data_IF_536177573060
#
_entry.id   IF_536177573060
#
_cell.length_a   1.000
_cell.length_b   1.000
_cell.length_c   1.000
_cell.angle_alpha   90.00
_cell.angle_beta   90.00
_cell.angle_gamma   90.00
#
_symmetry.space_group_name_H-M   'P 1'
#
loop_
_entity.id
_entity.type
_entity.pdbx_description
1 polymer ?
#
# COMPACT_ATOMS: atom_id res chain seq x y z
N UNK A 1 -13.49 -16.39 5.11
CA UNK A 1 -14.36 -16.74 6.39
C UNK A 1 -14.61 -18.16 5.92
N UNK A 2 -14.43 -19.40 6.98
CA UNK A 2 -15.05 -20.56 7.06
C UNK A 2 -16.05 -21.29 6.45
N UNK A 3 -17.04 -20.47 6.14
CA UNK A 3 -18.33 -20.24 5.15
C UNK A 3 -18.03 -20.98 4.06
N UNK A 4 -16.98 -20.21 3.14
CA UNK A 4 -16.39 -19.88 2.11
C UNK A 4 -15.80 -21.45 1.77
N UNK A 5 -15.02 -22.30 2.43
CA UNK A 5 -14.60 -23.78 2.62
C UNK A 5 -15.43 -24.97 1.98
N UNK A 6 -17.15 -24.67 2.09
CA UNK A 6 -18.07 -25.63 1.79
C UNK A 6 -18.46 -25.13 -0.10
N UNK A 7 -17.74 -24.03 -0.41
CA UNK A 7 -18.34 -24.13 -1.64
C UNK A 7 -17.08 -24.13 -2.70
N UNK A 8 -17.20 -24.45 -4.12
CA UNK A 8 -16.88 -24.25 -5.18
C UNK A 8 -17.24 -23.14 -6.04
N UNK A 9 -15.86 -22.72 -6.73
CA UNK A 9 -16.40 -21.54 -7.81
C UNK A 9 -15.77 -21.88 -9.31
N UNK A 10 -16.34 -23.24 -9.78
CA UNK A 10 -15.84 -23.46 -11.05
C UNK A 10 -15.90 -22.87 -12.28
N UNK A 11 -16.54 -21.64 -12.09
CA UNK A 11 -16.73 -20.90 -13.43
C UNK A 11 -15.97 -19.41 -12.93
N UNK A 12 -15.32 -18.89 -11.87
CA UNK A 12 -14.81 -17.42 -11.77
C UNK A 12 -13.31 -18.06 -12.08
N UNK A 13 -13.10 -17.00 -13.17
CA UNK A 13 -11.71 -17.30 -13.53
C UNK A 13 -10.69 -16.33 -12.51
N UNK A 14 -11.45 -15.22 -12.87
CA UNK A 14 -10.73 -13.69 -12.10
C UNK A 14 -11.40 -13.32 -11.25
N UNK A 15 -10.28 -12.71 -10.10
CA UNK A 15 -10.88 -11.53 -9.49
C UNK A 15 -10.15 -10.18 -9.31
N UNK A 16 -10.64 -9.43 -9.26
CA UNK A 16 -9.68 -7.84 -8.98
C UNK A 16 -10.06 -7.38 -7.87
N UNK A 17 -8.63 -7.08 -7.30
CA UNK A 17 -8.17 -6.04 -6.21
C UNK A 17 -8.03 -4.58 -6.35
N UNK A 18 -8.78 -3.89 -5.19
CA UNK A 18 -8.35 -2.54 -5.60
C UNK A 18 -8.95 -1.77 -4.59
N UNK A 19 -8.34 -0.36 -4.33
CA UNK A 19 -8.63 0.75 -3.45
C UNK A 19 -7.68 0.33 -2.34
N UNK A 20 -7.28 -0.70 -2.03
CA UNK A 20 -6.46 -0.80 -0.58
C UNK A 20 -4.87 -1.71 -1.28
N UNK A 21 -4.23 -1.73 -0.44
CA UNK A 21 -2.99 -2.65 -1.06
C UNK A 21 -3.30 -3.78 -0.46
N UNK A 22 -2.79 -4.61 -1.22
CA UNK A 22 -2.82 -6.26 -1.22
C UNK A 22 -1.77 -6.83 -1.56
N UNK A 23 -0.67 -7.69 -0.21
CA UNK A 23 0.21 -8.18 -0.21
C UNK A 23 0.51 -9.47 -1.16
N UNK A 24 1.78 -9.84 -1.70
CA UNK A 24 1.24 -11.22 -2.48
C UNK A 24 0.97 -12.11 -2.21
N UNK A 25 1.45 -12.71 -0.83
CA UNK A 25 0.96 -13.56 0.06
C UNK A 25 -0.43 -14.04 0.51
N UNK A 26 -1.39 -12.45 0.26
CA UNK A 26 -2.59 -13.21 0.40
C UNK A 26 -3.33 -12.94 -0.78
N UNK A 27 -2.54 -12.42 -1.82
CA UNK A 27 -3.41 -12.51 -3.30
C UNK A 27 -2.62 -14.21 -3.63
N UNK A 28 -1.96 -14.38 -3.27
CA UNK A 28 -1.88 -16.12 -3.79
C UNK A 28 -2.27 -17.14 -3.05
N UNK A 29 -2.88 -17.01 -1.95
CA UNK A 29 -3.49 -17.33 -1.01
C UNK A 29 -4.45 -17.67 -1.33
N UNK A 30 -5.36 -16.83 -2.05
CA UNK A 30 -7.02 -16.23 -2.22
C UNK A 30 -6.78 -16.85 -3.65
N UNK A 31 -5.67 -16.77 -4.56
CA UNK A 31 -5.88 -17.55 -5.79
C UNK A 31 -5.71 -19.12 -5.25
N UNK A 32 -5.15 -19.56 -5.06
CA UNK A 32 -5.13 -21.03 -4.80
C UNK A 32 -6.04 -21.76 -3.78
N UNK A 33 -6.99 -20.75 -3.07
CA UNK A 33 -7.69 -21.05 -2.52
C UNK A 33 -9.06 -21.04 -3.75
N UNK A 34 -9.01 -20.19 -4.47
CA UNK A 34 -10.61 -19.91 -5.24
C UNK A 34 -10.34 -20.65 -6.55
N UNK A 35 -9.17 -21.36 -6.90
CA UNK A 35 -8.52 -21.35 -8.35
C UNK A 35 -8.85 -20.98 -9.14
N UNK A 36 -8.74 -19.51 -8.95
CA UNK A 36 -8.99 -18.23 -9.67
C UNK A 36 -7.52 -17.14 -9.92
N UNK A 37 -7.33 -16.55 -10.88
CA UNK A 37 -6.07 -15.35 -11.29
C UNK A 37 -6.58 -14.30 -10.18
N UNK A 38 -5.87 -14.02 -9.55
CA UNK A 38 -6.14 -12.56 -8.46
C UNK A 38 -5.16 -11.52 -8.90
N UNK A 39 -6.28 -10.53 -9.64
CA UNK A 39 -5.59 -9.29 -10.26
C UNK A 39 -5.67 -8.08 -9.64
N UNK A 40 -4.34 -7.13 -9.30
CA UNK A 40 -4.51 -6.19 -8.88
C UNK A 40 -4.65 -4.63 -10.12
N UNK A 41 -5.08 -3.62 -9.42
CA UNK A 41 -5.47 -2.57 -10.17
C UNK A 41 -5.45 -1.56 -9.29
N UNK A 42 -4.85 -0.43 -9.58
CA UNK A 42 -4.61 1.55 -9.17
C UNK A 42 -5.53 2.23 -10.04
N UNK A 43 -5.81 3.24 -9.27
CA UNK A 43 -6.22 4.79 -9.65
C UNK A 43 -7.03 4.97 -7.96
N UNK A 44 -7.60 6.56 -8.96
CA UNK A 44 -7.26 7.72 -7.97
C UNK A 44 -8.82 8.15 -8.11
N UNK A 45 -9.80 8.68 -6.87
CA UNK A 45 -11.16 9.41 -7.71
C UNK A 45 -10.81 10.53 -8.76
N UNK A 46 -9.64 11.45 -8.51
CA UNK A 46 -8.94 12.42 -9.58
C UNK A 46 -8.42 11.32 -10.68
N UNK A 47 -8.44 10.03 -10.83
CA UNK A 47 -8.15 9.57 -12.09
C UNK A 47 -9.16 8.84 -12.99
N UNK A 48 -10.52 8.87 -12.55
CA UNK A 48 -11.79 8.62 -13.08
C UNK A 48 -12.12 7.11 -13.51
N UNK A 49 -11.80 5.78 -12.57
CA UNK A 49 -10.88 5.88 -11.44
C UNK A 49 -9.09 5.65 -11.89
N UNK A 50 -9.27 4.28 -13.00
CA UNK A 50 -8.02 3.24 -12.99
C UNK A 50 -6.96 4.20 -13.90
N UNK A 51 -6.02 4.23 -13.47
CA UNK A 51 -4.76 4.19 -14.52
C UNK A 51 -3.73 3.04 -14.61
N UNK A 52 -3.68 2.33 -13.71
CA UNK A 52 -2.83 0.68 -13.97
C UNK A 52 -4.07 -0.55 -13.51
N UNK A 53 -3.31 -1.44 -14.03
CA UNK A 53 -4.19 -3.03 -13.93
C UNK A 53 -3.22 -3.55 -14.86
N UNK A 54 -3.34 -4.98 -14.02
CA UNK A 54 -2.13 -6.00 -14.23
C UNK A 54 -3.14 -6.76 -15.74
N UNK A 55 -2.54 -7.08 -16.61
CA UNK A 55 -3.04 -7.76 -17.95
C UNK A 55 -3.10 -8.97 -18.19
N UNK A 56 -4.03 -9.10 -18.64
CA UNK A 56 -4.29 -10.94 -19.53
C UNK A 56 -3.80 -11.28 -20.60
N UNK A 57 -3.67 -12.18 -20.90
CA UNK A 57 -4.21 -13.61 -19.65
C UNK A 57 -3.08 -14.11 -19.02
N UNK A 58 -3.67 -15.26 -18.37
CA UNK A 58 -2.79 -15.16 -17.02
C UNK A 58 -1.42 -16.15 -17.34
N UNK A 59 -0.48 -15.65 -17.16
CA UNK A 59 1.12 -15.80 -16.97
C UNK A 59 1.76 -14.03 -16.79
N UNK A 60 0.88 -12.85 -17.28
CA UNK A 60 1.58 -11.66 -17.25
C UNK A 60 0.65 -11.15 -15.83
N UNK A 61 0.15 -11.97 -14.90
CA UNK A 61 -0.17 -10.93 -13.36
C UNK A 61 0.93 -11.37 -12.69
N UNK A 62 1.83 -10.15 -12.39
CA UNK A 62 2.59 -10.08 -11.26
C UNK A 62 2.17 -9.91 -9.87
N UNK A 63 2.36 -10.49 -8.96
CA UNK A 63 2.03 -10.42 -7.60
C UNK A 63 2.52 -9.55 -6.93
N UNK A 64 1.39 -9.04 -6.04
CA UNK A 64 2.12 -7.55 -5.28
C UNK A 64 2.32 -6.35 -6.33
N UNK A 65 1.88 -6.38 -7.31
CA UNK A 65 1.94 -5.37 -8.54
C UNK A 65 0.59 -4.43 -9.06
N UNK A 66 0.58 -3.33 -9.16
CA UNK A 66 -0.64 -2.81 -9.28
C UNK A 66 -1.15 -3.03 -11.45
N UNK A 67 0.02 -3.49 -11.79
CA UNK A 67 0.12 -3.71 -13.02
C UNK A 67 0.89 -2.93 -14.04
N UNK A 68 0.35 -2.44 -14.89
CA UNK A 68 1.25 -1.38 -16.08
C UNK A 68 0.21 -0.61 -16.19
N UNK A 69 0.31 0.60 -16.61
CA UNK A 69 -0.21 1.93 -17.09
C UNK A 69 -1.70 1.12 -18.30
N UNK A 70 -3.10 1.65 -17.94
CA UNK A 70 -3.90 1.58 -19.29
C UNK A 70 -3.18 2.53 -20.51
N UNK A 71 -3.99 2.07 -21.82
CA UNK A 71 -3.81 2.67 -22.54
C UNK A 71 -4.09 4.10 -22.54
N UNK A 72 -3.56 5.44 -23.23
CA UNK A 72 -3.50 6.51 -23.59
C UNK A 72 -3.04 6.89 -21.98
N UNK A 73 -2.50 6.02 -20.86
CA UNK A 73 -1.73 6.77 -19.56
C UNK A 73 -0.36 6.89 -19.74
N UNK A 74 -0.03 7.78 -19.48
CA UNK A 74 1.64 8.04 -19.09
C UNK A 74 1.78 8.33 -17.39
N UNK A 75 3.03 7.74 -16.86
CA UNK A 75 3.45 7.22 -15.82
C UNK A 75 4.81 8.05 -15.65
N UNK A 76 5.77 8.31 -14.77
CA UNK A 76 6.40 8.88 -14.32
C UNK A 76 6.84 8.49 -12.70
N UNK A 77 8.09 8.26 -12.38
CA UNK A 77 8.52 8.20 -11.16
C UNK A 77 9.32 9.45 -11.22
N UNK A 78 8.92 10.15 -9.20
CA UNK A 78 9.53 11.16 -9.50
C UNK A 78 10.07 11.18 -8.23
N UNK A 79 11.33 11.99 -7.91
CA UNK A 79 11.80 12.15 -6.56
C UNK A 79 11.24 13.15 -5.81
N UNK A 80 10.22 12.71 -4.84
CA UNK A 80 9.77 14.05 -4.49
C UNK A 80 10.21 15.31 -3.85
N UNK A 81 11.18 15.35 -3.30
CA UNK A 81 12.66 15.85 -3.09
C UNK A 81 13.04 17.24 -3.76
N UNK A 82 13.30 16.46 -5.11
CA UNK A 82 14.44 17.40 -5.86
C UNK A 82 13.24 17.40 -6.92
N UNK A 83 11.84 16.71 -7.16
CA UNK A 83 11.55 16.74 -8.61
C UNK A 83 11.77 16.10 -9.74
N UNK A 84 13.08 15.66 -10.16
CA UNK A 84 13.48 14.89 -10.78
C UNK A 84 13.15 13.49 -10.73
N UNK A 85 13.05 13.26 -12.52
CA UNK A 85 12.46 11.75 -13.05
C UNK A 85 13.73 10.53 -12.56
N UNK A 86 12.98 9.47 -11.87
CA UNK A 86 13.95 8.72 -11.21
C UNK A 86 14.03 7.08 -12.96
N UNK A 87 14.71 6.73 -13.01
CA UNK A 87 14.75 5.60 -13.29
C UNK A 87 14.21 4.17 -12.63
N UNK A 88 14.09 2.99 -13.47
CA UNK A 88 13.33 1.96 -13.11
C UNK A 88 14.73 1.17 -12.12
N UNK A 89 13.44 0.56 -11.34
CA UNK A 89 13.82 0.04 -9.80
C UNK A 89 14.28 1.13 -9.07
N UNK A 90 14.00 2.31 -8.91
CA UNK A 90 13.95 3.70 -7.88
C UNK A 90 12.92 3.80 -7.60
N UNK A 91 12.73 4.32 -6.18
CA UNK A 91 10.99 4.70 -5.57
C UNK A 91 10.88 6.05 -5.35
N UNK A 92 9.98 6.96 -5.93
CA UNK A 92 10.13 8.14 -6.02
C UNK A 92 7.97 8.36 -5.99
N UNK A 93 7.67 9.77 -5.90
CA UNK A 93 6.22 9.96 -6.40
C UNK A 93 5.47 9.29 -7.72
N UNK A 94 4.71 8.87 -7.87
CA UNK A 94 3.96 8.53 -8.77
C UNK A 94 3.34 9.67 -9.33
N UNK A 95 3.56 10.12 -10.60
CA UNK A 95 2.88 11.39 -11.04
C UNK A 95 2.33 10.44 -12.53
N UNK A 96 0.97 11.19 -13.03
CA UNK A 96 0.08 10.45 -13.93
C UNK A 96 -0.24 11.41 -14.89
N UNK A 97 -0.67 11.26 -16.43
CA UNK A 97 -1.20 11.84 -17.34
C UNK A 97 -1.92 11.23 -17.88
N UNK A 98 -3.11 11.92 -18.51
CA UNK A 98 -4.01 11.12 -19.37
C UNK A 98 -5.34 11.60 -19.29
N UNK A 99 -6.61 11.23 -20.28
CA UNK A 99 -7.13 12.00 -20.60
C UNK A 99 -8.31 11.68 -19.37
N UNK A 100 -8.07 10.55 -18.67
CA UNK A 100 -9.24 10.15 -17.39
C UNK A 100 -8.86 11.28 -16.25
N UNK A 101 -7.51 11.86 -16.03
CA UNK A 101 -7.00 12.90 -15.21
C UNK A 101 -8.15 13.99 -15.34
N UNK A 102 -8.82 13.97 -13.79
CA UNK A 102 -9.83 15.17 -13.71
C UNK A 102 -9.45 16.39 -13.69
N UNK A 103 -10.40 17.53 -14.31
CA UNK A 103 -9.58 18.96 -14.44
C UNK A 103 -9.53 20.09 -13.10
N UNK A 104 -9.97 19.28 -11.74
CA UNK A 104 -9.29 19.74 -10.59
C UNK A 104 -10.90 19.63 -9.25
N UNK A 105 -10.32 20.00 -8.51
CA UNK A 105 -11.29 20.38 -7.60
C UNK A 105 -12.52 21.36 -7.66
N UNK A 106 -13.53 20.99 -7.20
CA UNK A 106 -14.49 21.87 -7.34
C UNK A 106 -14.43 23.15 -6.04
N UNK A 107 -14.54 24.14 -6.89
CA UNK A 107 -14.05 25.71 -6.23
C UNK A 107 -12.90 25.50 -5.08
N UNK A 108 -12.05 24.80 -5.18
CA UNK A 108 -10.54 24.49 -5.05
C UNK A 108 -9.49 25.01 -5.89
N UNK A 109 -9.44 25.89 -6.59
CA UNK A 109 -7.96 26.18 -7.43
C UNK A 109 -6.67 26.09 -6.84
N UNK A 110 -6.78 26.73 -5.85
CA UNK A 110 -5.47 25.89 -4.69
C UNK A 110 -4.50 24.93 -4.70
N UNK A 111 -6.01 23.79 -4.19
CA UNK A 111 -5.61 22.40 -3.96
C UNK A 111 -5.35 21.84 -5.67
N UNK A 112 -5.89 22.43 -6.65
CA UNK A 112 -5.73 22.20 -8.00
C UNK A 112 -4.50 22.33 -8.24
N UNK A 113 -4.05 23.18 -8.15
CA UNK A 113 -2.70 23.80 -8.63
C UNK A 113 -1.43 23.24 -7.89
N UNK A 114 -2.12 22.53 -6.54
CA UNK A 114 -0.82 21.90 -5.81
C UNK A 114 -0.68 20.55 -6.00
N UNK A 115 -1.96 20.03 -6.92
CA UNK A 115 -1.89 18.18 -7.43
C UNK A 115 -1.81 18.62 -8.79
N UNK A 116 -1.94 18.89 -9.46
CA UNK A 116 -1.84 19.57 -11.22
C UNK A 116 -1.13 20.13 -11.22
N UNK A 117 -0.16 19.43 -12.30
CA UNK A 117 0.96 20.71 -12.72
C UNK A 117 0.40 21.52 -13.59
N UNK A 118 0.80 22.83 -14.26
CA UNK A 118 0.68 23.42 -15.41
C UNK A 118 0.77 22.10 -16.76
N UNK A 119 1.95 21.58 -17.06
CA UNK A 119 2.03 20.29 -17.86
C UNK A 119 1.01 18.95 -17.65
N UNK A 120 -0.21 19.11 -16.65
CA UNK A 120 -1.20 18.12 -16.49
C UNK A 120 -0.54 17.11 -15.80
N UNK A 121 0.31 17.04 -15.35
CA UNK A 121 0.82 15.72 -14.34
C UNK A 121 0.03 15.61 -12.93
N UNK A 122 -0.58 15.09 -12.87
CA UNK A 122 -1.35 14.79 -11.51
C UNK A 122 -0.04 13.90 -10.18
N UNK A 123 0.02 14.71 -9.29
CA UNK A 123 0.57 14.32 -8.39
C UNK A 123 0.17 13.27 -7.60
N UNK A 124 0.38 11.98 -7.49
CA UNK A 124 -0.68 11.06 -6.59
C UNK A 124 -0.60 11.17 -5.48
N UNK A 125 0.50 11.48 -4.89
CA UNK A 125 0.95 11.27 -3.36
C UNK A 125 1.63 10.04 -2.96
N UNK A 126 1.51 9.14 -3.84
CA UNK A 126 1.74 7.52 -3.54
C UNK A 126 3.08 7.26 -4.33
N UNK A 127 4.34 6.53 -3.09
CA UNK A 127 5.62 6.38 -3.85
C UNK A 127 5.36 5.00 -4.61
N UNK A 128 5.81 4.48 -5.51
CA UNK A 128 5.97 3.71 -6.36
C UNK A 128 7.49 3.75 -6.71
N UNK A 129 7.48 2.34 -7.26
CA UNK A 129 8.58 1.34 -8.16
C UNK A 129 8.07 1.29 -9.73
N UNK A 130 9.12 1.21 -10.64
CA UNK A 130 8.56 0.55 -12.33
C UNK A 130 9.74 -0.17 -12.41
N UNK A 131 9.26 -1.44 -12.66
CA UNK A 131 10.34 -2.64 -13.16
C UNK A 131 10.47 -2.23 -14.98
N UNK A 132 11.76 -3.12 -15.14
CA UNK A 132 12.14 -3.22 -16.48
C UNK A 132 11.00 -3.62 -17.47
N UNK A 133 10.23 -4.43 -17.10
CA UNK A 133 9.04 -4.63 -17.95
C UNK A 133 7.98 -3.68 -17.66
N UNK A 134 8.21 -2.92 -17.21
CA UNK A 134 6.83 -1.62 -16.90
C UNK A 134 5.55 -2.44 -15.72
N UNK A 135 5.77 -3.12 -14.56
CA UNK A 135 5.02 -3.24 -13.83
C UNK A 135 5.38 -2.15 -13.05
N UNK A 136 4.53 -1.50 -12.40
CA UNK A 136 4.26 -0.69 -11.17
C UNK A 136 4.14 -1.64 -9.96
N UNK A 137 4.82 -0.81 -9.03
CA UNK A 137 3.99 -1.29 -7.59
C UNK A 137 4.29 -0.32 -6.41
N UNK A 138 3.16 -0.26 -5.74
CA UNK A 138 2.63 0.90 -5.02
C UNK A 138 3.69 0.74 -3.74
N UNK A 139 4.29 1.33 -3.23
CA UNK A 139 5.11 1.04 -1.99
C UNK A 139 4.49 1.78 -1.04
N UNK A 140 4.18 2.60 -0.94
CA UNK A 140 2.88 3.66 0.34
C UNK A 140 2.96 4.68 0.10
N UNK A 141 2.34 5.75 0.98
CA UNK A 141 2.12 7.04 0.47
C UNK A 141 3.06 7.98 0.90
N UNK A 142 3.66 9.18 0.46
CA UNK A 142 4.45 10.22 0.82
C UNK A 142 4.08 11.02 1.98
N UNK A 143 3.06 10.93 2.49
CA UNK A 143 3.04 11.68 3.97
C UNK A 143 2.49 10.14 4.78
N UNK A 144 2.42 9.41 4.94
CA UNK A 144 2.45 8.27 5.42
C UNK A 144 4.20 7.67 6.24
N UNK A 145 5.07 8.05 5.08
CA UNK A 145 6.41 7.73 5.31
C UNK A 145 7.04 8.06 6.85
N UNK A 146 7.37 6.83 7.97
CA UNK A 146 7.97 7.15 9.00
C UNK A 146 9.74 7.63 9.02
N UNK A 147 9.46 8.78 9.33
CA UNK A 147 11.25 9.90 9.30
C UNK A 147 12.15 9.01 10.24
N UNK A 148 12.30 8.03 10.19
CA UNK A 148 13.46 7.10 11.35
C UNK A 148 14.50 7.75 11.17
N UNK A 149 15.43 8.53 11.98
CA UNK A 149 16.80 9.04 11.55
C UNK A 149 17.34 9.88 10.10
N UNK A 150 16.05 10.12 9.62
CA UNK A 150 16.19 10.53 8.18
C UNK A 150 16.46 9.31 6.87
N UNK A 151 16.14 8.41 7.92
CA UNK A 151 15.51 7.15 6.86
C UNK A 151 13.94 6.96 6.32
N UNK A 152 13.73 6.80 5.35
CA UNK A 152 12.17 6.67 5.13
C UNK A 152 11.59 5.45 4.98
N UNK A 153 10.71 4.94 6.03
CA UNK A 153 10.20 3.75 6.37
C UNK A 153 8.53 3.29 5.84
N UNK A 154 8.58 2.38 4.84
CA UNK A 154 7.15 2.41 4.59
C UNK A 154 6.01 1.87 5.39
N UNK A 155 5.25 1.86 6.11
CA UNK A 155 4.16 1.25 7.03
C UNK A 155 3.58 0.14 6.53
N UNK A 156 3.57 0.31 5.22
CA UNK A 156 2.38 -0.83 4.53
C UNK A 156 3.76 -2.16 3.83
N UNK A 157 5.06 -1.51 3.73
CA UNK A 157 5.80 -3.00 3.71
C UNK A 157 6.19 -3.48 5.20
N UNK A 158 6.21 -2.99 6.25
CA UNK A 158 5.81 -3.50 7.67
C UNK A 158 4.60 -4.19 8.29
N UNK A 159 3.08 -3.30 7.38
CA UNK A 159 2.13 -4.18 7.59
C UNK A 159 1.86 -5.69 6.94
N UNK A 160 2.17 -5.59 6.08
CA UNK A 160 2.19 -7.09 5.10
C UNK A 160 3.13 -8.30 5.93
N UNK A 161 4.37 -7.30 6.50
CA UNK A 161 5.11 -8.63 7.07
C UNK A 161 4.60 -9.25 8.18
N UNK A 162 4.08 -8.13 9.09
CA UNK A 162 3.08 -8.21 10.18
C UNK A 162 2.29 -9.79 10.01
N UNK A 163 1.13 -9.26 8.78
CA UNK A 163 0.20 -10.23 8.47
C UNK A 163 0.47 -11.38 8.82
N UNK A 164 1.72 -11.78 7.52
CA UNK A 164 2.62 -13.29 7.57
C UNK A 164 2.64 -14.00 9.06
N UNK A 165 2.44 -13.15 10.24
CA UNK A 165 2.98 -13.97 11.40
C UNK A 165 1.65 -14.51 11.95
N UNK A 166 1.73 -15.83 12.10
CA UNK A 166 0.63 -16.69 12.37
C UNK A 166 -0.01 -16.35 13.34
N UNK A 167 -0.32 -15.44 14.77
CA UNK A 167 -1.38 -15.20 15.40
C UNK A 167 -1.64 -13.62 15.04
N UNK A 168 -1.33 -13.09 13.55
CA UNK A 168 -2.49 -11.36 13.60
C UNK A 168 -2.99 -11.91 12.91
N UNK A 169 -4.27 -11.46 12.69
CA UNK A 169 -5.44 -11.42 12.06
C UNK A 169 -5.74 -10.13 10.82
N UNK A 170 -5.53 -9.02 11.86
CA UNK A 170 -5.16 -7.14 10.95
C UNK A 170 -4.22 -6.73 11.69
N UNK A 171 -3.92 -5.77 11.27
CA UNK A 171 -3.01 -4.62 11.56
C UNK A 171 -2.31 -3.72 11.00
N UNK A 172 -2.05 -2.20 11.56
CA UNK A 172 -1.92 -0.91 11.20
C UNK A 172 -0.09 -0.82 11.70
N UNK A 173 0.79 0.17 10.93
CA UNK A 173 1.64 0.60 11.35
C UNK A 173 1.71 2.02 11.23
N UNK A 174 1.92 3.09 12.29
CA UNK A 174 1.93 4.28 12.62
C UNK A 174 3.67 5.22 12.77
N UNK A 175 3.81 6.42 12.33
CA UNK A 175 4.41 7.28 13.03
C UNK A 175 4.27 7.01 14.69
N UNK A 176 5.21 7.33 15.54
CA UNK A 176 5.29 8.13 16.97
C UNK A 176 6.24 8.73 17.28
N UNK A 177 6.49 10.03 17.40
CA UNK A 177 7.25 10.82 17.71
C UNK A 177 7.97 10.23 18.82
N UNK A 178 9.93 10.36 18.45
CA UNK A 178 10.95 10.30 19.07
C UNK A 178 12.15 11.40 19.23
N UNK A 179 12.31 11.18 20.29
CA UNK A 179 13.63 12.45 20.40
C UNK A 179 14.71 12.57 20.14
N UNK A 180 15.09 11.36 19.90
CA UNK A 180 16.24 11.01 18.91
C UNK A 180 16.45 10.54 17.68
N UNK A 181 15.25 9.44 17.31
CA UNK A 181 14.99 9.73 15.95
C UNK A 181 14.02 10.06 14.72
N UNK A 182 13.38 11.33 15.27
CA UNK A 182 12.08 12.08 14.83
C UNK A 182 11.17 11.16 14.63
N UNK A 183 10.97 10.39 14.23
CA UNK A 183 9.89 9.32 14.10
C UNK A 183 10.49 7.39 14.52
N UNK A 184 9.26 7.16 14.97
CA UNK A 184 9.73 5.19 15.16
C UNK A 184 8.49 4.70 15.02
N UNK A 185 8.61 3.65 14.07
CA UNK A 185 7.57 2.55 13.51
C UNK A 185 6.66 1.78 14.82
N UNK A 186 5.35 2.18 14.76
CA UNK A 186 4.72 1.62 16.14
C UNK A 186 3.75 0.71 15.35
N UNK A 187 3.77 -0.57 15.64
CA UNK A 187 2.51 -1.41 15.07
C UNK A 187 1.45 -1.81 15.89
N UNK A 188 0.29 -1.26 15.38
CA UNK A 188 -1.11 -1.76 15.99
C UNK A 188 -1.50 -3.49 15.51
N UNK A 189 -1.73 -4.18 16.44
CA UNK A 189 -2.05 -5.67 16.31
C UNK A 189 -3.59 -6.05 16.48
N UNK A 190 -4.88 -6.90 15.80
CA UNK A 190 -5.52 -7.73 16.14
C UNK A 190 -4.87 -8.84 15.90
N UNK A 191 -5.34 -9.79 17.14
CA UNK A 191 -4.77 -11.11 17.37
C UNK A 191 -6.22 -11.98 16.73
N UNK A 192 -5.80 -13.49 16.05
CA UNK A 192 -6.60 -13.91 15.71
C UNK A 192 -7.53 -14.67 16.65
N UNK A 193 -8.16 -15.30 16.60
CA UNK A 193 -9.44 -15.97 18.38
C UNK A 193 -8.78 -16.67 18.71
N UNK A 194 -8.14 -16.87 20.16
CA UNK A 194 -7.74 -17.33 20.98
C UNK A 194 -6.27 -17.28 20.85
N UNK A 195 -5.73 -16.52 19.93
CA UNK A 195 -4.51 -16.06 20.30
C UNK A 195 -4.02 -15.04 20.74
N UNK A 196 -3.07 -15.14 21.37
CA UNK A 196 -2.07 -13.83 21.96
C UNK A 196 -1.09 -14.15 22.18
N UNK A 197 0.09 -13.27 21.58
CA UNK A 197 1.70 -13.22 21.43
C UNK A 197 2.09 -12.14 22.53
N UNK A 198 3.77 -12.01 22.89
CA UNK A 198 4.35 -11.37 23.44
C UNK A 198 4.61 -9.91 22.67
N UNK A 199 4.13 -9.15 22.62
CA UNK A 199 5.04 -7.64 21.69
C UNK A 199 6.89 -8.12 20.99
N UNK A 200 7.38 -8.39 22.22
CA UNK A 200 8.85 -8.57 22.33
C UNK A 200 8.74 -9.89 20.94
N UNK A 201 8.43 -10.83 20.93
CA UNK A 201 8.32 -11.88 19.92
C UNK A 201 8.24 -11.09 18.46
N UNK A 202 6.53 -10.50 18.33
CA UNK A 202 6.73 -9.79 16.73
C UNK A 202 7.58 -8.94 16.69
N UNK A 203 7.94 -8.30 17.50
CA UNK A 203 9.41 -7.28 17.29
C UNK A 203 10.14 -8.11 16.47
N UNK A 204 10.59 -9.19 17.01
CA UNK A 204 11.81 -10.01 16.88
C UNK A 204 11.47 -10.56 15.32
N UNK A 205 10.12 -11.32 15.24
CA UNK A 205 10.25 -11.48 14.06
C UNK A 205 10.11 -10.93 12.93
N UNK A 206 9.70 -9.22 13.15
CA UNK A 206 10.02 -8.26 12.26
C UNK A 206 11.35 -7.78 11.76
N UNK A 207 12.44 -7.79 12.70
CA UNK A 207 13.20 -7.22 12.83
C UNK A 207 14.40 -8.38 12.16
N UNK A 208 14.31 -9.97 12.52
CA UNK A 208 15.06 -10.86 11.35
C UNK A 208 14.72 -10.45 10.04
N UNK A 209 13.62 -9.54 9.51
CA UNK A 209 13.53 -9.43 8.03
C UNK A 209 13.48 -8.32 7.44
N UNK A 210 13.71 -7.46 7.94
CA UNK A 210 13.78 -5.77 7.78
C UNK A 210 15.10 -5.38 8.20
N UNK A 211 15.71 -4.19 7.39
CA UNK A 211 17.05 -3.81 7.90
C UNK A 211 16.65 -2.71 9.28
N UNK A 212 17.86 -2.03 10.15
CA UNK A 212 17.60 -1.92 11.25
C UNK A 212 17.09 -0.74 11.76
N UNK A 213 16.70 0.15 10.36
CA UNK A 213 15.84 1.36 10.59
C UNK A 213 13.97 1.29 10.20
N UNK A 214 13.86 -0.01 9.74
CA UNK A 214 12.89 -0.51 8.94
C UNK A 214 11.80 -0.82 10.83
N UNK A 215 12.97 -1.42 11.28
CA UNK A 215 12.32 -2.24 13.20
C UNK A 215 11.49 -1.50 13.58
N UNK A 216 10.37 -2.56 13.64
CA UNK A 216 8.75 -2.02 14.75
C UNK A 216 9.32 -1.63 15.78
N UNK A 217 9.34 -0.63 16.81
CA UNK A 217 9.86 0.26 18.04
C UNK A 217 8.92 -0.73 19.30
N UNK A 218 7.81 -0.44 18.64
CA UNK A 218 6.57 -0.94 19.91
C UNK A 218 5.39 -1.55 19.55
N UNK A 219 4.51 -2.53 19.89
CA UNK A 219 3.53 -3.42 19.40
C UNK A 219 2.35 -2.88 20.21
N UNK A 220 1.05 -2.64 19.80
CA UNK A 220 0.30 -2.45 20.55
C UNK A 220 -1.02 -2.94 20.11
N UNK A 221 -1.56 -3.90 21.22
CA UNK A 221 -2.71 -4.76 20.99
C UNK A 221 -4.16 -3.84 20.93
N UNK A 222 -5.02 -3.69 19.80
CA UNK A 222 -6.57 -3.51 19.68
C UNK A 222 -7.51 -4.66 19.86
N UNK A 223 -8.11 -4.32 19.81
CA UNK A 223 -9.81 -5.04 19.30
C UNK A 223 -10.33 -5.16 17.81
N UNK A 224 -9.73 -3.95 17.43
CA UNK A 224 -10.03 -3.86 16.08
C UNK A 224 -9.34 -2.55 14.69
N UNK A 225 -8.76 -2.32 14.09
CA UNK A 225 -8.35 -1.76 12.74
C UNK A 225 -9.35 -0.84 12.48
N UNK A 226 -9.31 0.24 12.83
CA UNK A 226 -10.14 1.67 12.59
C UNK A 226 -9.74 1.64 11.02
N UNK A 227 -10.85 1.26 10.29
CA UNK A 227 -10.97 1.28 8.82
C UNK A 227 -11.90 2.16 8.06
N UNK A 228 -11.82 2.78 6.82
CA UNK A 228 -12.81 3.43 6.18
C UNK A 228 -13.73 2.23 5.62
N UNK A 229 -15.35 2.37 4.55
CA UNK A 229 -16.11 1.69 3.92
C UNK A 229 -15.49 0.94 3.12
N UNK A 230 -13.78 1.90 2.22
CA UNK A 230 -13.27 0.72 1.06
C UNK A 230 -11.86 0.30 1.56
N UNK A 231 -12.16 -0.20 2.82
CA UNK A 231 -11.00 -1.14 4.05
C UNK A 231 -9.54 -0.40 3.51
N UNK A 232 -9.78 1.33 3.59
CA UNK A 232 -8.24 1.64 4.15
C UNK A 232 -8.20 2.09 5.25
N UNK A 233 -6.67 2.06 5.87
CA UNK A 233 -6.71 1.78 7.15
C UNK A 233 -6.71 3.60 7.59
N UNK A 234 -7.75 4.01 8.82
CA UNK A 234 -7.45 5.50 9.07
C UNK A 234 -6.60 5.90 10.33
N UNK A 235 -5.31 5.67 9.99
CA UNK A 235 -4.18 6.10 10.62
C UNK A 235 -4.24 6.88 11.45
N UNK A 236 -4.87 8.41 11.24
CA UNK A 236 -5.28 9.42 12.32
C UNK A 236 -5.61 8.63 13.44
N UNK A 237 -6.58 7.71 13.41
CA UNK A 237 -7.24 7.23 14.78
C UNK A 237 -6.22 6.67 15.32
N UNK A 238 -5.61 6.14 14.73
CA UNK A 238 -4.29 5.25 15.82
C UNK A 238 -3.07 6.25 16.28
N UNK A 239 -2.60 6.93 15.63
CA UNK A 239 -2.22 8.48 16.25
C UNK A 239 -2.34 8.94 17.06
N UNK A 240 -3.74 9.39 16.94
CA UNK A 240 -4.23 10.11 18.52
C UNK A 240 -4.20 9.12 19.81
N UNK A 241 -3.84 7.80 19.87
CA UNK A 241 -3.67 6.85 20.79
C UNK A 241 -2.45 6.98 21.15
N UNK A 242 -1.70 7.10 20.89
CA UNK A 242 0.22 7.19 21.28
C UNK A 242 0.33 8.45 21.37
N UNK A 243 -0.02 10.22 21.22
CA UNK A 243 0.54 11.43 21.19
C UNK A 243 0.42 11.27 22.63
#
# INVERSE_FOLDING_TARGET
HPMVEGYAFPKLKSIMSGAAPLGPELAEDCARRLGCTVKQGYGLTETSPVTHLNPEPPGRVVSGSIGICIPNTECRIVDYETGKDLGTGKQGELWIRGPQVMRGYLNNQEATNQTIDPEGWLKTGDIAEVDEDGYFKIVDRVKELIKYKGFQVAPAELEALLLTHSSIADCAVVPAEDPEAGEIPVGFVVYKENMVENPETIMEFIAQKVSPQKKIRRIIQIEQIPKSPSGKILRRHLRNQIA
#
